data_IF_154336868695
#
_entry.id   IF_154336868695
#
_cell.length_a   1.000
_cell.length_b   1.000
_cell.length_c   1.000
_cell.angle_alpha   90.00
_cell.angle_beta   90.00
_cell.angle_gamma   90.00
#
_symmetry.space_group_name_H-M   'P 1'
#
loop_
_entity.id
_entity.type
_entity.pdbx_description
1 polymer ?
#
# COMPACT_ATOMS: atom_id res chain seq x y z
N UNK A 1 -11.42 -20.11 2.67
CA UNK A 1 -11.33 -19.05 1.34
C UNK A 1 -10.20 -18.40 1.20
N UNK A 2 -9.30 -18.59 0.28
CA UNK A 2 -8.14 -18.11 0.00
C UNK A 2 -8.38 -16.58 -0.35
N UNK A 3 -7.56 -15.82 0.79
CA UNK A 3 -7.91 -14.70 0.19
C UNK A 3 -6.48 -14.30 -0.40
N UNK A 4 -6.68 -13.99 -1.85
CA UNK A 4 -5.72 -13.21 -2.52
C UNK A 4 -5.90 -12.17 -2.59
N UNK A 5 -4.29 -11.03 -2.04
CA UNK A 5 -4.10 -9.64 -2.32
C UNK A 5 -3.20 -9.55 -3.58
N UNK A 6 -3.69 -10.05 -4.66
CA UNK A 6 -3.04 -9.52 -6.38
C UNK A 6 -2.29 -8.32 -5.73
N UNK A 7 -0.90 -7.98 -6.19
CA UNK A 7 -0.42 -7.11 -6.40
C UNK A 7 -0.81 -6.27 -7.55
N UNK A 8 -1.19 -5.26 -7.30
CA UNK A 8 -2.05 -4.26 -8.26
C UNK A 8 -0.25 -3.45 -9.15
N UNK A 9 -0.83 -3.16 -10.63
CA UNK A 9 -0.19 -2.21 -11.41
C UNK A 9 0.16 -0.64 -10.31
N UNK A 10 0.44 -0.21 -11.61
CA UNK A 10 0.66 1.61 -10.83
C UNK A 10 -0.59 1.94 -10.95
N UNK A 11 -1.36 2.20 -12.28
CA UNK A 11 -2.59 2.58 -12.39
C UNK A 11 -3.52 1.39 -11.58
N UNK A 12 -3.65 0.67 -11.20
CA UNK A 12 -4.23 0.07 -10.41
C UNK A 12 -4.15 0.23 -8.74
N UNK A 13 -2.99 0.98 -8.34
CA UNK A 13 -2.88 1.73 -7.45
C UNK A 13 -3.47 2.84 -7.12
N UNK A 14 -3.71 3.49 -8.27
CA UNK A 14 -3.78 5.06 -8.19
C UNK A 14 -5.23 4.55 -7.83
N UNK A 15 -6.15 3.59 -9.04
CA UNK A 15 -7.36 3.44 -8.48
C UNK A 15 -8.19 3.37 -7.27
N UNK A 16 -7.40 2.30 -6.59
CA UNK A 16 -7.55 1.88 -5.20
C UNK A 16 -7.50 2.72 -4.14
N UNK A 17 -6.45 4.05 -4.12
CA UNK A 17 -6.40 5.34 -3.85
C UNK A 17 -7.61 5.86 -3.78
N UNK A 18 -7.65 5.99 -5.27
CA UNK A 18 -9.18 6.87 -5.36
C UNK A 18 -10.41 6.48 -4.75
N UNK A 19 -10.72 5.10 -4.91
CA UNK A 19 -11.86 4.09 -4.19
C UNK A 19 -11.68 4.38 -2.67
N UNK A 20 -10.91 4.63 -2.25
CA UNK A 20 -10.70 4.86 -0.65
C UNK A 20 -11.04 5.97 0.32
N UNK A 21 -11.14 7.21 -1.05
CA UNK A 21 -11.42 8.61 -0.70
C UNK A 21 -10.45 9.54 -0.75
N UNK A 22 -9.08 9.10 -1.05
CA UNK A 22 -7.84 9.68 -1.04
C UNK A 22 -7.65 10.63 -2.40
N UNK A 23 -8.08 11.70 -2.91
CA UNK A 23 -7.64 12.86 -3.29
C UNK A 23 -6.36 13.27 -4.01
N UNK A 24 -5.97 14.14 -4.82
CA UNK A 24 -4.97 14.28 -5.62
C UNK A 24 -5.28 15.66 -5.80
N UNK A 25 -5.77 16.46 -5.41
CA UNK A 25 -5.75 17.51 -5.18
C UNK A 25 -4.11 18.45 -5.35
N UNK A 26 -3.66 18.19 -4.74
CA UNK A 26 -2.11 18.97 -4.30
C UNK A 26 -1.21 19.14 -5.32
N UNK A 27 -1.44 18.17 -6.31
CA UNK A 27 -0.45 17.78 -7.34
C UNK A 27 -1.35 17.60 -8.69
N UNK A 28 -0.68 17.27 -9.92
CA UNK A 28 -1.23 16.76 -11.35
C UNK A 28 -0.66 15.32 -10.83
N UNK A 29 -2.02 14.70 -11.68
CA UNK A 29 -1.89 13.20 -11.61
C UNK A 29 -1.01 12.39 -11.95
N UNK A 30 -0.42 12.96 -13.47
CA UNK A 30 1.22 12.47 -13.26
C UNK A 30 2.21 12.82 -12.67
N UNK A 31 2.31 14.02 -11.60
CA UNK A 31 3.43 13.59 -10.58
C UNK A 31 2.83 12.49 -9.26
N UNK A 32 1.77 11.87 -9.35
CA UNK A 32 1.25 10.44 -8.68
C UNK A 32 1.84 9.25 -9.25
N UNK A 33 1.90 9.16 -10.18
CA UNK A 33 2.49 8.35 -11.10
C UNK A 33 4.11 8.14 -10.38
N UNK A 34 4.76 9.62 -10.89
CA UNK A 34 5.90 9.74 -10.19
C UNK A 34 6.72 9.57 -8.54
N UNK A 35 5.29 10.07 -7.93
CA UNK A 35 5.78 9.90 -6.72
C UNK A 35 5.87 8.56 -6.09
N UNK A 36 4.26 7.76 -6.19
CA UNK A 36 4.24 5.97 -6.42
C UNK A 36 5.27 5.28 -6.64
N UNK A 37 6.12 5.62 -7.96
CA UNK A 37 6.98 4.95 -8.31
C UNK A 37 8.91 4.93 -7.49
N UNK A 38 8.90 6.52 -7.13
CA UNK A 38 9.95 7.09 -6.60
C UNK A 38 10.04 6.87 -4.76
N UNK A 39 8.81 7.10 -4.33
CA UNK A 39 9.00 7.32 -2.86
C UNK A 39 8.29 5.83 -2.14
N UNK A 40 8.42 4.96 -2.88
CA UNK A 40 7.98 3.74 -1.91
C UNK A 40 8.55 3.26 -0.98
N UNK A 41 8.99 4.42 -0.28
CA UNK A 41 10.27 3.92 1.34
C UNK A 41 8.79 3.68 2.73
N UNK A 42 7.55 4.09 2.21
CA UNK A 42 6.84 3.53 3.14
C UNK A 42 6.32 2.23 2.60
N UNK A 43 6.28 1.07 1.45
CA UNK A 43 5.88 0.33 1.06
C UNK A 43 7.09 -0.36 1.28
N UNK A 44 8.31 -0.10 1.50
CA UNK A 44 9.40 -0.92 1.67
C UNK A 44 9.73 -1.50 3.00
N UNK A 45 9.30 -0.50 4.02
CA UNK A 45 8.89 -0.52 5.81
C UNK A 45 8.40 -1.63 5.30
N UNK A 46 7.01 -1.47 5.29
CA UNK A 46 5.66 -2.51 5.52
C UNK A 46 6.37 -4.10 4.72
N UNK A 47 7.07 -3.74 3.78
CA UNK A 47 7.51 -5.09 3.57
C UNK A 47 8.46 -5.80 4.47
N UNK A 48 9.11 -4.87 4.79
CA UNK A 48 10.23 -5.29 5.66
C UNK A 48 9.45 -6.02 7.24
N UNK A 49 8.49 -5.80 7.34
CA UNK A 49 7.48 -6.18 8.80
C UNK A 49 7.22 -7.53 8.64
N UNK A 50 7.28 -8.16 7.71
CA UNK A 50 7.35 -9.40 7.17
C UNK A 50 8.36 -10.30 7.55
N UNK A 51 9.47 -9.79 8.04
CA UNK A 51 10.35 -10.74 8.23
C UNK A 51 10.59 -10.74 10.24
N UNK A 52 9.64 -10.32 10.75
CA UNK A 52 9.57 -10.18 12.03
C UNK A 52 8.15 -10.81 12.10
N UNK A 53 8.14 -12.25 13.61
CA UNK A 53 7.53 -12.97 14.04
C UNK A 53 6.32 -11.74 14.40
N UNK A 54 4.68 -12.03 14.29
CA UNK A 54 3.40 -11.84 14.22
C UNK A 54 2.87 -11.74 15.90
N UNK A 55 2.84 -10.77 16.83
CA UNK A 55 2.52 -10.83 17.93
C UNK A 55 1.67 -12.55 18.09
N UNK A 56 1.99 -12.98 18.93
CA UNK A 56 0.86 -14.18 19.05
C UNK A 56 -0.21 -13.92 19.63
N UNK A 57 -0.20 -12.91 20.31
CA UNK A 57 -1.67 -12.56 21.25
C UNK A 57 -1.83 -11.11 21.23
N UNK A 58 -3.03 -11.20 21.71
CA UNK A 58 -3.98 -9.11 21.49
C UNK A 58 -4.20 -8.93 20.37
N UNK A 59 -4.66 -7.42 20.53
CA UNK A 59 -5.39 -6.58 19.31
C UNK A 59 -5.38 -6.59 17.73
N UNK A 60 -4.02 -7.32 17.80
CA UNK A 60 -3.26 -7.18 16.59
C UNK A 60 -2.52 -8.63 16.25
N UNK A 61 -2.97 -9.64 17.28
CA UNK A 61 -3.03 -11.24 16.82
C UNK A 61 -3.21 -11.52 15.44
N UNK A 62 -2.44 -12.08 15.04
CA UNK A 62 -2.05 -12.49 13.21
C UNK A 62 -2.34 -11.53 12.16
N UNK A 63 -2.36 -10.20 12.39
CA UNK A 63 -2.30 -8.60 11.72
C UNK A 63 -0.81 -8.82 10.99
#
# INVERSE_FOLDING_TARGET
MLITKPKLSLEGQIEHLKEKGVLFNIMYEESVKEYLTQHNNYFKQIAYRKNYDKPPNGENEGK
#
